data_IF_036497698002
#
_entry.id   IF_036497698002
#
_cell.length_a   1.000
_cell.length_b   1.000
_cell.length_c   1.000
_cell.angle_alpha   90.00
_cell.angle_beta   90.00
_cell.angle_gamma   90.00
#
_symmetry.space_group_name_H-M   'P 1'
#
loop_
_entity.id
_entity.type
_entity.pdbx_description
1 polymer ?
#
# COMPACT_ATOMS: atom_id res chain seq x y z
N UNK A 1 0.26 -2.66 0.70
CA UNK A 1 1.41 -1.81 -0.37
C UNK A 1 2.08 -2.98 -0.96
N UNK A 2 2.20 -3.45 -2.02
CA UNK A 2 2.85 -4.23 -3.10
C UNK A 2 3.92 -3.52 -4.44
N UNK A 3 5.35 -3.92 -4.61
CA UNK A 3 6.00 -3.88 -5.92
C UNK A 3 6.60 -5.50 -6.55
N UNK A 4 6.58 -5.19 -7.69
CA UNK A 4 7.25 -5.89 -8.60
C UNK A 4 8.21 -5.22 -10.19
N UNK A 5 9.05 -6.14 -10.68
CA UNK A 5 9.36 -5.39 -11.90
C UNK A 5 8.63 -5.12 -12.79
N UNK A 6 7.21 -4.99 -12.95
CA UNK A 6 6.49 -5.09 -13.53
C UNK A 6 5.30 -3.63 -13.59
N UNK A 7 5.10 -3.67 -12.30
CA UNK A 7 3.80 -3.07 -11.46
C UNK A 7 4.35 -2.37 -10.15
N UNK A 8 3.29 -1.60 -9.66
CA UNK A 8 3.51 -1.17 -8.43
C UNK A 8 2.31 -0.94 -7.85
N UNK A 9 1.16 -1.35 -6.62
CA UNK A 9 -0.12 -0.92 -6.35
C UNK A 9 0.04 -0.59 -4.76
N UNK A 10 -1.80 -0.20 -4.43
CA UNK A 10 -1.53 -0.10 -3.17
C UNK A 10 -3.35 -0.30 -3.26
N UNK A 11 -4.01 -0.43 -2.40
CA UNK A 11 -5.65 -0.95 -1.36
C UNK A 11 -5.38 -0.43 -0.38
N UNK A 12 -6.65 0.26 -0.60
CA UNK A 12 -7.18 0.96 0.71
C UNK A 12 -8.59 0.34 1.16
N UNK A 13 -8.68 -0.81 2.34
CA UNK A 13 -10.14 -0.86 3.08
C UNK A 13 -10.33 -0.36 3.74
N UNK A 14 -11.72 -0.41 4.34
CA UNK A 14 -12.52 0.33 5.60
C UNK A 14 -13.08 -0.73 6.38
N UNK A 15 -12.44 -0.66 7.60
CA UNK A 15 -12.65 -1.83 8.62
C UNK A 15 -14.60 -1.22 9.23
N UNK A 16 -15.64 -2.31 8.94
CA UNK A 16 -16.50 -1.97 10.46
C UNK A 16 -16.63 -2.96 10.77
N UNK A 17 -17.01 -2.56 12.15
CA UNK A 17 -17.14 -3.37 13.41
C UNK A 17 -18.73 -2.70 13.99
N UNK A 18 -19.98 -4.01 13.55
CA UNK A 18 -20.94 -3.57 13.87
C UNK A 18 -21.43 -5.27 14.40
N UNK A 19 -21.86 -5.12 15.88
CA UNK A 19 -22.82 -5.57 16.58
C UNK A 19 -21.69 -6.83 16.92
N UNK A 20 -20.33 -7.30 16.69
CA UNK A 20 -19.09 -7.84 16.83
C UNK A 20 -18.75 -8.85 15.55
N UNK A 21 -19.41 -7.91 14.41
CA UNK A 21 -19.20 -8.52 13.23
C UNK A 21 -17.99 -7.68 12.46
N UNK A 22 -17.28 -8.41 12.09
CA UNK A 22 -16.25 -7.32 11.17
C UNK A 22 -15.88 -7.73 9.92
N UNK A 23 -16.13 -6.65 9.12
CA UNK A 23 -16.32 -6.98 7.68
C UNK A 23 -14.70 -6.07 7.27
N UNK A 24 -14.13 -6.35 6.33
CA UNK A 24 -13.61 -5.62 5.41
C UNK A 24 -14.05 -4.93 4.16
N UNK A 25 -14.39 -4.16 3.47
CA UNK A 25 -14.40 -3.17 2.13
C UNK A 25 -13.62 -2.68 1.34
N UNK A 26 -13.05 -3.13 0.33
CA UNK A 26 -12.21 -2.24 -0.47
C UNK A 26 -13.09 -0.80 -1.05
N UNK A 27 -12.27 0.19 -0.27
CA UNK A 27 -12.71 1.30 -1.18
C UNK A 27 -11.74 1.85 -2.15
N UNK A 28 -10.72 2.10 -2.53
CA UNK A 28 -9.99 2.33 -3.25
C UNK A 28 -8.37 1.33 -3.47
N UNK A 29 -8.68 1.39 -4.95
CA UNK A 29 -6.99 0.60 -5.33
C UNK A 29 -6.56 1.32 -6.72
N UNK A 30 -5.43 1.20 -6.47
CA UNK A 30 -4.62 2.01 -7.48
C UNK A 30 -3.78 1.20 -7.77
N UNK A 31 -3.08 0.85 -8.98
CA UNK A 31 -2.00 -0.11 -9.97
C UNK A 31 -1.47 1.20 -10.54
N UNK A 32 -0.30 0.94 -10.66
CA UNK A 32 0.67 1.27 -11.81
C UNK A 32 1.97 0.65 -12.42
N UNK A 33 1.89 1.08 -13.89
CA UNK A 33 2.51 -0.09 -14.74
C UNK A 33 4.40 0.86 -14.28
N UNK A 34 5.26 -0.55 -14.06
CA UNK A 34 6.44 0.08 -13.51
C UNK A 34 7.38 0.96 -14.87
N UNK A 35 8.34 1.83 -14.63
CA UNK A 35 9.33 2.34 -15.29
C UNK A 35 9.70 1.93 -16.65
N UNK A 36 9.81 2.54 -17.68
CA UNK A 36 10.47 1.48 -19.12
C UNK A 36 12.59 1.17 -18.51
N UNK A 37 12.38 2.24 -17.70
CA UNK A 37 13.76 2.17 -17.12
C UNK A 37 14.11 1.33 -15.91
N UNK A 38 15.01 0.04 -16.33
CA UNK A 38 15.15 -0.60 -15.10
C UNK A 38 15.29 0.20 -13.72
N UNK A 39 14.49 -0.28 -13.21
CA UNK A 39 14.47 -0.02 -11.66
C UNK A 39 14.79 -0.67 -10.62
N UNK A 40 15.20 -0.86 -9.54
CA UNK A 40 15.34 -1.97 -8.86
C UNK A 40 13.94 -2.10 -8.26
N UNK A 41 13.89 -3.31 -7.34
CA UNK A 41 12.89 -3.71 -6.41
C UNK A 41 12.83 -3.11 -4.96
N UNK A 42 13.68 -2.41 -4.39
CA UNK A 42 13.34 -1.43 -3.00
C UNK A 42 13.05 -0.12 -3.75
N UNK A 43 13.43 0.76 -4.57
CA UNK A 43 12.80 1.98 -5.17
C UNK A 43 11.16 1.12 -5.98
N UNK A 44 11.15 0.46 -6.16
CA UNK A 44 9.62 0.21 -6.66
C UNK A 44 9.04 0.17 -5.08
N UNK A 45 9.09 -0.63 -4.28
CA UNK A 45 8.72 -0.84 -3.31
C UNK A 45 8.51 0.82 -2.36
N UNK A 46 9.12 1.68 -2.81
CA UNK A 46 8.72 3.27 -2.29
C UNK A 46 7.71 3.66 -3.10
N UNK A 47 8.18 3.23 -4.21
CA UNK A 47 6.49 4.12 -4.98
C UNK A 47 5.24 3.49 -4.59
N UNK A 48 5.53 2.39 -4.48
CA UNK A 48 4.12 1.36 -3.96
C UNK A 48 3.79 2.35 -2.43
N UNK A 49 4.59 2.43 -1.49
CA UNK A 49 4.09 3.18 -0.41
C UNK A 49 4.34 4.47 -0.55
N UNK A 50 4.52 5.74 -1.90
CA UNK A 50 4.01 6.48 -1.95
C UNK A 50 3.06 6.75 -2.63
N UNK A 51 2.26 6.13 -3.18
CA UNK A 51 1.22 6.21 -3.88
C UNK A 51 -0.14 5.60 -3.13
N UNK A 52 0.49 4.55 -2.03
CA UNK A 52 -0.84 4.57 -0.88
C UNK A 52 -0.72 5.71 0.13
N UNK A 53 0.30 6.34 0.62
CA UNK A 53 0.25 7.32 1.48
C UNK A 53 -0.51 8.66 0.76
N UNK A 54 -0.44 8.88 -0.60
CA UNK A 54 -1.28 10.07 -1.33
C UNK A 54 -3.03 9.38 -1.51
N UNK A 55 -2.40 8.05 -1.40
CA UNK A 55 -4.40 7.38 -1.95
C UNK A 55 -5.46 7.85 -0.68
N UNK A 56 -4.20 7.45 0.81
CA UNK A 56 -4.98 7.26 2.20
C UNK A 56 -5.26 8.65 2.52
N UNK A 57 -4.15 9.69 2.12
CA UNK A 57 -4.39 11.23 2.23
C UNK A 57 -5.64 11.85 1.86
N UNK A 58 -5.56 11.27 0.52
CA UNK A 58 -7.04 11.88 -0.33
C UNK A 58 -7.97 11.27 0.14
N UNK A 59 -8.45 9.73 0.42
CA UNK A 59 -9.45 9.37 1.01
C UNK A 59 -9.84 10.12 1.92
N UNK A 60 -9.24 10.10 3.18
CA UNK A 60 -9.16 10.95 4.44
C UNK A 60 -10.14 12.35 4.24
N UNK A 61 -9.38 13.21 3.42
CA UNK A 61 -9.32 14.70 2.81
C UNK A 61 -10.87 14.70 2.46
N UNK A 62 -11.36 13.68 1.25
CA UNK A 62 -11.97 13.65 0.66
C UNK A 62 -13.65 13.39 1.50
N UNK A 63 -13.30 11.93 2.31
CA UNK A 63 -14.58 11.32 2.80
C UNK A 63 -14.49 12.24 4.66
N UNK A 64 -13.30 13.21 5.05
CA UNK A 64 -13.42 13.81 6.66
C UNK A 64 -13.82 13.08 7.46
N UNK A 65 -12.50 11.80 7.23
CA UNK A 65 -12.30 10.71 8.11
C UNK A 65 -11.14 10.87 9.04
N UNK A 66 -11.16 10.63 10.30
CA UNK A 66 -10.19 11.16 11.50
C UNK A 66 -10.42 9.71 12.06
N UNK A 67 -10.45 8.56 11.44
CA UNK A 67 -10.25 7.23 12.19
C UNK A 67 -8.70 6.73 12.00
N UNK A 68 -8.28 5.87 12.83
CA UNK A 68 -7.05 5.15 12.88
C UNK A 68 -7.00 4.40 11.87
N UNK A 69 -5.85 4.82 10.95
CA UNK A 69 -5.39 3.91 9.57
C UNK A 69 -4.23 3.25 9.96
N UNK A 70 -3.95 2.39 9.29
CA UNK A 70 -2.55 1.24 9.10
C UNK A 70 -1.96 1.29 8.04
N UNK A 71 -0.70 0.94 7.71
CA UNK A 71 -0.48 0.89 6.11
C UNK A 71 0.53 -0.49 6.29
N UNK A 72 0.61 -1.20 5.56
CA UNK A 72 1.10 -2.80 5.23
C UNK A 72 1.64 -2.75 4.60
N UNK A 73 3.02 -3.07 4.38
CA UNK A 73 3.97 -3.71 3.12
C UNK A 73 4.45 -4.94 3.57
N UNK A 74 4.92 -5.61 3.04
CA UNK A 74 6.11 -6.95 2.75
C UNK A 74 7.42 -6.38 2.45
N UNK A 75 7.84 -5.40 2.56
CA UNK A 75 9.27 -4.73 1.81
C UNK A 75 9.60 -4.17 3.39
N UNK A 76 10.45 -4.99 4.07
CA UNK A 76 11.65 -4.86 5.10
C UNK A 76 12.31 -3.33 4.85
N UNK A 77 12.93 -3.45 3.75
CA UNK A 77 13.81 -2.34 3.42
C UNK A 77 12.66 -1.00 3.59
N UNK A 78 11.68 -0.64 2.35
CA UNK A 78 11.02 0.13 2.53
C UNK A 78 10.01 0.69 4.05
N UNK A 79 9.65 0.05 4.40
CA UNK A 79 9.30 -0.25 5.93
C UNK A 79 10.35 0.41 7.13
N UNK A 80 11.83 0.19 7.08
CA UNK A 80 12.82 0.80 7.39
C UNK A 80 13.01 2.13 6.94
N UNK A 81 13.18 2.21 6.11
CA UNK A 81 13.63 3.62 5.08
C UNK A 81 12.05 4.94 5.56
N UNK A 82 11.32 3.98 6.00
CA UNK A 82 9.59 5.05 6.48
C UNK A 82 10.28 5.52 7.86
N UNK A 83 10.28 4.39 8.66
CA UNK A 83 10.73 4.43 10.01
C UNK A 83 11.87 5.17 10.61
N UNK A 84 12.92 4.79 9.89
CA UNK A 84 13.99 5.51 10.59
C UNK A 84 15.06 6.40 9.17
N UNK A 85 15.52 7.88 10.05
CA UNK A 85 15.98 8.48 9.13
C UNK A 85 17.47 8.06 8.38
N UNK A 86 17.40 7.82 7.74
CA UNK A 86 19.02 7.14 7.25
C UNK A 86 19.14 7.78 6.16
N UNK A 87 20.28 7.48 5.79
CA UNK A 87 21.42 8.18 4.95
C UNK A 87 20.85 7.08 3.53
N UNK A 88 19.75 7.32 2.70
CA UNK A 88 19.73 7.18 1.56
C UNK A 88 20.10 7.89 0.26
N UNK A 89 19.44 7.55 -1.26
CA UNK A 89 19.75 8.26 -1.84
C UNK A 89 18.82 9.16 -2.30
N UNK A 90 18.60 10.24 -2.43
CA UNK A 90 18.11 11.49 -2.82
C UNK A 90 16.49 11.36 -3.11
N UNK A 91 17.02 9.95 -4.44
CA UNK A 91 15.45 9.50 -4.82
C UNK A 91 14.70 9.15 -3.97
N UNK A 92 15.15 8.24 -3.07
CA UNK A 92 14.46 7.26 -1.96
C UNK A 92 14.49 8.34 -0.87
N UNK A 93 15.09 9.46 -0.17
CA UNK A 93 14.80 10.13 0.90
C UNK A 93 13.66 11.03 0.73
N UNK A 94 13.96 12.05 -0.98
CA UNK A 94 12.24 12.74 -1.21
C UNK A 94 11.11 12.09 -1.65
N UNK A 95 10.34 10.57 -1.38
CA UNK A 95 9.87 10.20 -1.38
C UNK A 95 9.50 9.66 -0.07
N UNK A 96 10.38 9.11 1.18
CA UNK A 96 10.32 9.37 2.67
C UNK A 96 9.85 10.14 2.95
N UNK A 97 10.34 11.39 2.63
CA UNK A 97 10.33 13.07 3.22
C UNK A 97 8.23 13.02 2.53
N UNK A 98 7.73 12.61 1.67
CA UNK A 98 6.45 12.70 1.11
C UNK A 98 5.38 12.15 1.97
N UNK A 99 6.03 10.47 2.10
CA UNK A 99 5.34 9.62 3.03
C UNK A 99 5.04 10.45 4.60
N UNK A 100 6.15 10.94 4.91
CA UNK A 100 6.33 11.06 6.52
C UNK A 100 5.46 12.23 6.72
N UNK A 101 5.27 13.10 5.52
CA UNK A 101 4.73 14.42 5.45
C UNK A 101 3.11 14.36 5.53
N UNK A 102 2.56 13.05 5.00
CA UNK A 102 1.54 13.00 4.63
C UNK A 102 0.66 11.85 5.50
N UNK A 103 1.58 11.14 6.24
CA UNK A 103 1.20 10.37 6.92
C UNK A 103 2.39 10.10 8.06
N UNK A 104 2.04 9.66 9.24
CA UNK A 104 2.29 9.13 10.50
C UNK A 104 3.49 7.96 10.09
N UNK A 105 4.82 7.76 10.70
CA UNK A 105 5.44 6.72 10.14
C UNK A 105 5.06 5.90 11.06
N UNK A 106 4.98 5.63 12.35
CA UNK A 106 4.48 4.89 13.31
C UNK A 106 2.91 3.92 13.10
N UNK A 107 2.34 4.54 11.73
CA UNK A 107 1.06 4.13 11.53
C UNK A 107 1.55 2.20 10.20
N UNK A 108 2.94 2.88 9.70
CA UNK A 108 3.67 1.66 9.17
C UNK A 108 3.90 0.22 9.89
N UNK A 109 3.66 -0.85 9.01
CA UNK A 109 3.83 -2.47 9.68
C UNK A 109 3.98 -3.35 8.57
N UNK A 110 5.22 -4.47 8.87
CA UNK A 110 5.26 -5.23 8.23
C UNK A 110 3.80 -6.11 7.65
N UNK A 111 3.78 -6.70 6.54
CA UNK A 111 3.17 -8.04 6.72
C UNK A 111 3.28 -8.75 5.73
N UNK A 112 3.37 -10.46 5.73
CA UNK A 112 4.03 -10.78 4.94
C UNK A 112 2.92 -11.05 3.66
N UNK A 113 3.88 -11.28 2.54
CA UNK A 113 3.38 -11.06 1.27
C UNK A 113 2.76 -11.84 0.88
N UNK A 114 2.18 -13.28 1.67
CA UNK A 114 1.04 -14.37 1.03
C UNK A 114 -0.32 -13.42 1.74
N UNK A 115 -0.32 -12.85 2.64
CA UNK A 115 -1.27 -11.85 3.47
C UNK A 115 -1.61 -10.61 2.90
N UNK A 116 -1.02 -10.55 1.98
CA UNK A 116 -0.64 -9.02 1.44
C UNK A 116 -1.78 -8.33 0.34
N UNK A 117 -3.19 -7.58 0.45
CA UNK A 117 -4.14 -7.81 -0.34
C UNK A 117 -3.64 -7.25 -1.82
N UNK A 118 -2.41 -6.57 -1.66
CA UNK A 118 -1.86 -5.48 -2.74
C UNK A 118 -1.69 -6.48 -3.97
N UNK A 119 -1.20 -8.05 -3.41
CA UNK A 119 -0.10 -9.00 -4.42
C UNK A 119 -1.43 -9.12 -5.13
N UNK A 120 -2.62 -9.25 -5.15
CA UNK A 120 -4.17 -9.86 -5.90
C UNK A 120 -3.57 -8.74 -7.07
N UNK A 121 -3.98 -7.41 -7.59
CA UNK A 121 -4.22 -6.66 -8.62
C UNK A 121 -2.98 -6.56 -8.97
N UNK A 122 -1.86 -6.62 -8.80
CA UNK A 122 -0.58 -6.74 -9.24
C UNK A 122 -0.44 -8.20 -10.26
N UNK A 123 -0.34 -9.24 -9.75
CA UNK A 123 -1.00 -10.31 -10.90
C UNK A 123 -1.57 -10.12 -11.81
N UNK A 124 -1.37 -10.65 -12.78
CA UNK A 124 -2.07 -10.55 -14.29
C UNK A 124 -2.87 -11.89 -14.00
N UNK A 125 -4.20 -11.73 -12.55
CA UNK A 125 -4.72 -11.99 -12.17
C UNK A 125 -5.77 -12.47 -13.51
N UNK A 126 -6.10 -13.74 -14.19
CA UNK A 126 -7.53 -13.81 -15.29
C UNK A 126 -8.37 -13.21 -14.58
N UNK A 127 -9.66 -12.83 -15.25
CA UNK A 127 -10.65 -11.97 -14.46
C UNK A 127 -11.99 -12.90 -13.64
N UNK A 128 -11.73 -13.96 -14.29
CA UNK A 128 -12.54 -15.21 -13.51
C UNK A 128 -12.12 -15.39 -12.15
N UNK A 129 -10.28 -15.77 -12.10
CA UNK A 129 -10.05 -16.00 -11.08
C UNK A 129 -9.90 -15.05 -9.91
N UNK A 130 -10.08 -13.80 -10.34
CA UNK A 130 -10.20 -12.07 -9.53
C UNK A 130 -11.73 -11.98 -9.08
N UNK A 131 -12.64 -12.59 -9.51
CA UNK A 131 -14.27 -12.87 -9.73
C UNK A 131 -14.33 -13.94 -8.03
N UNK A 132 -13.67 -14.71 -8.51
CA UNK A 132 -13.69 -15.61 -7.01
C UNK A 132 -12.97 -15.67 -6.16
N UNK A 133 -11.74 -15.12 -5.76
CA UNK A 133 -11.34 -14.55 -5.31
C UNK A 133 -11.90 -13.85 -3.93
N UNK A 134 -13.10 -13.22 -4.25
CA UNK A 134 -13.92 -12.07 -2.91
C UNK A 134 -12.66 -10.78 -2.86
N UNK A 135 -11.60 -10.35 -3.54
CA UNK A 135 -10.79 -9.45 -2.90
C UNK A 135 -11.02 -8.48 -2.58
N UNK A 136 -12.00 -7.94 -2.87
CA UNK A 136 -12.98 -6.56 -2.97
C UNK A 136 -13.43 -6.77 -0.74
N UNK A 137 -13.20 -7.66 -0.39
CA UNK A 137 -13.72 -8.09 0.86
C UNK A 137 -12.77 -7.83 2.12
N UNK A 138 -11.57 -8.14 1.42
CA UNK A 138 -10.32 -7.74 2.27
C UNK A 138 -9.39 -9.18 2.63
N UNK A 139 -8.56 -9.02 3.70
CA UNK A 139 -8.02 -9.84 3.77
C UNK A 139 -8.63 -10.60 4.93
N UNK A 140 -8.51 -12.46 4.81
CA UNK A 140 -9.19 -13.16 5.85
C UNK A 140 -8.86 -13.56 7.29
#
# INVERSE_FOLDING_TARGET
MDASKSTYAASIFIRNSFKGIVSWQLLQARVKVAPIKLITTPRLEIFACTIGARLAYNVKEDLNLNEPTFFYTDSMNALYWIKKEDNCATFIANRVNEIRKLMDPEDWRHIQGKFNPADLPKSQCNPKALLKSHWWEGPD
#
